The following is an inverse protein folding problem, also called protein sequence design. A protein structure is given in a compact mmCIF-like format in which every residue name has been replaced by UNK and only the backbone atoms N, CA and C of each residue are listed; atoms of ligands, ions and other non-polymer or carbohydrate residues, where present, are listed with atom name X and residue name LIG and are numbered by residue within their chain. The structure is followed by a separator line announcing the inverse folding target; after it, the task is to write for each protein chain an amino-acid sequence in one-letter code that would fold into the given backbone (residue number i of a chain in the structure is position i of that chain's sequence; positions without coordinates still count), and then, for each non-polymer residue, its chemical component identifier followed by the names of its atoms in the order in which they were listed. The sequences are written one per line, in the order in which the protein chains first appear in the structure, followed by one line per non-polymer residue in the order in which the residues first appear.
data_IF_424181131773
#
_entry.id   IF_424181131773
#
_cell.length_a   1.000
_cell.length_b   1.000
_cell.length_c   1.000
_cell.angle_alpha   90.00
_cell.angle_beta   90.00
_cell.angle_gamma   90.00
#
_symmetry.space_group_name_H-M   'P 1'
#
loop_
_entity.id
_entity.type
_entity.pdbx_description
1 polymer ?
#
# COMPACT_ATOMS: atom_id res chain seq x y z
N UNK A 1 1.45 -6.19 -3.00
CA UNK A 1 1.76 -6.87 -3.98
C UNK A 1 2.48 -5.24 -4.97
N UNK A 2 2.66 -4.30 -4.82
CA UNK A 2 3.76 -3.30 -5.34
C UNK A 2 4.65 -3.10 -4.28
N UNK A 3 5.86 -3.86 -4.56
CA UNK A 3 7.14 -3.55 -3.49
C UNK A 3 7.94 -3.32 -4.63
N UNK A 4 8.88 -3.13 -5.63
CA UNK A 4 9.69 -3.51 -6.16
C UNK A 4 9.69 -3.30 -7.15
N UNK A 5 9.38 -2.32 -8.25
CA UNK A 5 9.38 -2.16 -9.47
C UNK A 5 10.55 -3.30 -10.60
N UNK A 6 11.76 -3.65 -10.23
CA UNK A 6 12.63 -4.47 -10.80
C UNK A 6 12.26 -5.74 -10.48
N UNK A 7 11.37 -6.28 -9.74
CA UNK A 7 11.36 -7.38 -9.19
C UNK A 7 9.54 -7.92 -9.15
N UNK A 8 9.15 -7.47 -9.94
CA UNK A 8 7.36 -8.03 -9.91
C UNK A 8 7.36 -8.89 -10.02
N UNK A 9 7.17 -9.94 -9.12
CA UNK A 9 6.84 -11.60 -9.01
C UNK A 9 5.36 -12.09 -9.72
N UNK A 10 5.55 -12.29 -10.12
CA UNK A 10 4.44 -13.22 -11.94
C UNK A 10 4.42 -14.88 -11.33
N UNK A 11 3.72 -15.44 -11.64
CA UNK A 11 3.95 -17.22 -11.77
C UNK A 11 5.14 -17.51 -12.71
N UNK A 12 4.92 -16.99 -14.01
CA UNK A 12 5.69 -17.28 -14.62
C UNK A 12 6.59 -16.68 -15.29
N UNK A 13 7.46 -15.41 -14.23
CA UNK A 13 8.20 -14.11 -15.30
C UNK A 13 8.62 -13.56 -14.12
N UNK A 14 9.71 -13.00 -13.20
CA UNK A 14 9.91 -12.03 -12.78
C UNK A 14 9.76 -10.90 -13.71
N UNK A 15 9.50 -9.99 -13.62
CA UNK A 15 9.08 -8.34 -14.35
C UNK A 15 9.89 -7.32 -13.44
N UNK A 16 10.69 -6.83 -14.66
CA UNK A 16 11.42 -5.82 -14.42
C UNK A 16 10.96 -4.26 -15.13
N UNK A 17 10.03 -3.47 -14.54
CA UNK A 17 9.52 -2.74 -15.08
C UNK A 17 10.25 -1.12 -15.06
N UNK A 18 10.88 -1.30 -14.68
CA UNK A 18 12.04 0.15 -13.98
C UNK A 18 12.28 1.16 -15.03
N UNK A 19 12.44 0.38 -16.43
CA UNK A 19 12.48 1.37 -17.25
C UNK A 19 11.28 1.18 -18.17
N UNK A 20 10.20 0.87 -18.20
CA UNK A 20 9.10 0.93 -19.34
C UNK A 20 9.00 2.45 -19.83
N UNK A 21 8.42 2.63 -20.53
CA UNK A 21 8.19 3.42 -21.61
C UNK A 21 6.90 3.25 -22.30
N UNK A 22 6.16 4.52 -22.11
CA UNK A 22 4.74 4.69 -23.13
C UNK A 22 4.45 5.43 -24.25
N UNK A 23 4.41 5.57 -24.88
CA UNK A 23 4.27 6.25 -26.36
C UNK A 23 2.34 6.21 -26.85
N UNK A 24 1.74 7.49 -26.97
CA UNK A 24 0.85 7.43 -27.93
C UNK A 24 1.09 7.16 -29.04
N UNK A 25 0.34 6.00 -29.87
CA UNK A 25 0.86 5.91 -31.54
C UNK A 25 -0.51 6.30 -31.95
N UNK A 26 -1.58 6.28 -31.66
CA UNK A 26 -2.87 6.40 -32.23
C UNK A 26 -3.99 7.60 -31.21
N UNK A 27 -4.94 7.34 -31.72
CA UNK A 27 -6.40 7.19 -31.25
C UNK A 27 -6.66 6.20 -30.05
N UNK A 28 -6.97 6.14 -28.73
CA UNK A 28 -7.10 5.11 -27.60
C UNK A 28 -5.77 4.07 -28.08
N UNK A 29 -4.95 3.90 -28.89
CA UNK A 29 -3.91 3.31 -28.37
C UNK A 29 -2.51 4.11 -28.17
N UNK A 30 -1.58 3.42 -27.52
CA UNK A 30 -0.10 3.26 -26.52
C UNK A 30 0.61 2.16 -27.22
N UNK A 31 1.86 2.22 -27.13
CA UNK A 31 3.06 1.50 -27.60
C UNK A 31 4.00 1.59 -26.37
N UNK A 32 4.05 0.26 -26.09
CA UNK A 32 4.64 0.09 -24.39
C UNK A 32 6.14 -1.08 -24.63
N UNK A 33 7.03 -0.11 -24.24
CA UNK A 33 8.18 -0.69 -24.70
C UNK A 33 9.38 -0.58 -22.96
N UNK A 34 10.24 -1.32 -23.27
CA UNK A 34 11.08 -1.57 -21.83
C UNK A 34 11.21 -2.14 -20.85
N UNK A 35 10.11 -3.11 -20.88
CA UNK A 35 9.66 -3.96 -20.26
C UNK A 35 10.90 -5.14 -20.50
N UNK A 36 11.20 -5.56 -19.11
CA UNK A 36 11.92 -6.94 -19.02
C UNK A 36 11.74 -8.08 -17.92
N UNK A 37 12.04 -9.37 -18.85
CA UNK A 37 11.59 -10.59 -17.56
C UNK A 37 12.53 -11.60 -17.66
N UNK A 38 13.22 -11.48 -16.40
CA UNK A 38 14.25 -12.22 -15.69
C UNK A 38 14.10 -13.98 -15.73
N UNK A 39 12.46 -14.36 -16.32
CA UNK A 39 12.53 -15.93 -16.12
C UNK A 39 11.52 -16.43 -14.85
N UNK A 40 11.60 -17.52 -14.96
CA UNK A 40 10.56 -17.81 -14.08
C UNK A 40 10.84 -18.14 -12.29
N UNK A 41 10.07 -17.41 -11.36
CA UNK A 41 10.55 -17.85 -9.92
C UNK A 41 10.18 -19.19 -9.64
N UNK A 42 11.63 -19.59 -8.59
CA UNK A 42 11.27 -20.68 -8.10
C UNK A 42 10.29 -21.46 -7.45
N UNK A 43 9.45 -20.77 -6.70
CA UNK A 43 8.38 -20.68 -5.43
C UNK A 43 6.82 -20.68 -6.57
N UNK A 44 6.05 -21.00 -6.21
CA UNK A 44 5.04 -20.56 -5.98
C UNK A 44 4.14 -19.56 -5.77
N UNK A 45 3.71 -18.64 -6.59
CA UNK A 45 2.61 -17.32 -6.12
C UNK A 45 1.41 -18.28 -5.86
N UNK A 46 0.97 -18.17 -4.24
CA UNK A 46 -0.31 -18.35 -3.57
C UNK A 46 -0.85 -17.26 -3.34
N UNK A 47 -2.00 -17.24 -3.54
CA UNK A 47 -3.49 -16.08 -3.39
C UNK A 47 -4.11 -17.27 -2.22
N UNK A 48 -4.13 -16.49 -1.04
CA UNK A 48 -4.93 -17.42 0.09
C UNK A 48 -5.34 -16.46 0.81
N UNK A 49 -6.47 -16.62 1.29
CA UNK A 49 -7.54 -15.47 1.99
C UNK A 49 -7.78 -16.12 3.48
N UNK A 50 -7.53 -15.63 4.49
CA UNK A 50 -8.15 -16.27 5.54
C UNK A 50 -8.82 -15.36 6.64
N UNK A 51 -9.84 -15.08 7.00
CA UNK A 51 -10.13 -14.43 8.35
C UNK A 51 -8.62 -14.10 9.37
N UNK A 52 -8.43 -12.87 9.18
CA UNK A 52 -7.62 -12.08 9.94
C UNK A 52 -8.25 -10.73 11.38
N UNK A 53 -9.08 -11.58 11.95
CA UNK A 53 -9.91 -10.76 12.54
C UNK A 53 -11.16 -9.57 11.65
N UNK A 54 -11.41 -8.66 12.28
CA UNK A 54 -12.28 -7.58 11.81
C UNK A 54 -11.20 -6.29 11.73
N UNK A 55 -11.51 -5.42 10.88
CA UNK A 55 -11.13 -4.18 10.17
C UNK A 55 -12.20 -3.13 10.28
N UNK A 56 -12.11 -2.24 11.84
CA UNK A 56 -12.81 -1.14 11.69
C UNK A 56 -12.51 0.18 11.05
N UNK A 57 -12.93 1.49 10.93
CA UNK A 57 -11.76 2.44 10.35
C UNK A 57 -12.93 3.48 9.90
N UNK A 58 -12.96 4.65 10.49
CA UNK A 58 -13.36 5.91 9.82
C UNK A 58 -12.84 6.86 9.23
N UNK A 59 -13.25 7.39 8.41
CA UNK A 59 -12.85 8.79 8.06
C UNK A 59 -13.40 9.96 8.77
N UNK A 60 -12.14 11.02 9.10
CA UNK A 60 -12.42 11.94 9.69
C UNK A 60 -12.21 13.12 8.75
N UNK A 61 -12.97 13.95 8.37
CA UNK A 61 -12.84 14.97 7.19
C UNK A 61 -13.05 16.92 8.65
N UNK A 62 -11.44 17.47 7.84
CA UNK A 62 -11.68 18.70 8.91
C UNK A 62 -11.61 19.80 7.31
N UNK A 63 -12.18 20.71 7.40
CA UNK A 63 -12.50 21.61 6.96
C UNK A 63 -12.35 23.41 7.34
N UNK A 64 -11.80 24.34 6.44
CA UNK A 64 -12.12 25.83 6.93
C UNK A 64 -10.21 25.93 7.68
N UNK A 65 -10.20 26.74 8.12
CA UNK A 65 -9.19 28.02 8.79
C UNK A 65 -8.25 26.63 9.51
N UNK A 66 -6.96 26.57 9.04
CA UNK A 66 -5.99 25.69 9.76
C UNK A 66 -6.56 24.12 10.25
N UNK A 67 -6.99 23.90 8.78
CA UNK A 67 -7.81 22.34 8.61
C UNK A 67 -6.54 21.46 9.00
N UNK A 68 -5.35 21.41 8.37
CA UNK A 68 -4.12 21.10 8.44
C UNK A 68 -3.96 20.50 9.66
N UNK A 69 -3.48 21.81 10.33
CA UNK A 69 -2.85 21.98 11.91
C UNK A 69 -4.14 20.89 12.95
N UNK A 70 -5.41 21.36 12.96
CA UNK A 70 -5.94 21.16 13.11
C UNK A 70 -6.25 19.29 13.58
N UNK A 71 -6.35 19.27 12.35
CA UNK A 71 -6.22 17.57 12.05
C UNK A 71 -5.03 16.69 12.45
N UNK A 72 -3.96 17.53 12.29
CA UNK A 72 -2.89 16.85 12.58
C UNK A 72 -2.61 16.77 14.65
N UNK A 73 -3.01 17.68 15.12
CA UNK A 73 -3.50 18.09 16.84
C UNK A 73 -4.29 16.38 16.85
N UNK A 74 -5.40 16.58 16.61
CA UNK A 74 -6.18 15.72 16.72
C UNK A 74 -5.74 14.39 16.24
N UNK A 75 -5.17 14.32 15.50
CA UNK A 75 -4.59 12.51 15.09
C UNK A 75 -3.46 12.19 16.46
N UNK A 76 -2.43 13.56 16.61
CA UNK A 76 -1.45 12.99 17.93
C UNK A 76 -1.96 12.72 18.75
N UNK A 77 -3.48 13.39 19.40
CA UNK A 77 -4.17 13.26 20.37
C UNK A 77 -4.98 11.99 20.74
N UNK A 78 -5.50 11.36 19.63
CA UNK A 78 -6.14 10.28 19.32
C UNK A 78 -4.97 9.10 19.36
N UNK A 79 -4.14 8.96 19.07
CA UNK A 79 -3.12 7.68 19.26
C UNK A 79 -2.37 8.04 20.61
N UNK A 80 -2.25 9.20 21.43
CA UNK A 80 -1.53 9.01 22.94
C UNK A 80 -2.78 8.76 23.58
N UNK A 81 -3.92 8.69 23.42
CA UNK A 81 -5.31 8.19 24.23
C UNK A 81 -5.53 7.07 23.92
N UNK A 82 -5.34 6.55 22.79
CA UNK A 82 -5.11 5.05 22.38
C UNK A 82 -4.48 4.39 23.21
N UNK A 83 -2.83 5.00 22.96
CA UNK A 83 -1.76 3.86 23.89
C UNK A 83 -2.38 3.90 24.80
N UNK A 84 -2.72 4.43 25.88
CA UNK A 84 -3.21 4.40 27.15
C UNK A 84 -4.00 3.84 27.62
N UNK A 85 -4.88 3.08 26.64
CA UNK A 85 -5.96 2.25 26.58
C UNK A 85 -5.40 0.93 26.15
N UNK A 86 -4.64 0.82 25.73
CA UNK A 86 -4.50 -0.61 25.03
C UNK A 86 -3.65 -0.87 26.23
N UNK A 87 -2.31 -0.20 26.50
CA UNK A 87 -1.44 -0.38 27.64
C UNK A 87 -2.31 -1.04 29.21
N UNK A 88 -3.57 -0.05 29.48
CA UNK A 88 -4.47 -0.32 30.25
C UNK A 88 -5.43 -2.00 30.47
N UNK A 89 -5.48 -2.34 29.09
CA UNK A 89 -6.05 -3.37 28.65
C UNK A 89 -4.97 -4.46 28.78
N UNK A 90 -3.40 -4.37 28.82
CA UNK A 90 -2.53 -5.51 28.69
C UNK A 90 -2.08 -5.79 26.77
N UNK A 91 -2.81 -4.75 26.41
CA UNK A 91 -2.39 -5.08 24.50
C UNK A 91 -1.44 -4.16 24.23
N UNK A 92 -0.53 -4.80 23.22
CA UNK A 92 0.44 -4.05 22.60
C UNK A 92 0.37 -2.88 21.72
N UNK A 93 1.28 -1.96 21.78
CA UNK A 93 1.24 -1.12 20.39
C UNK A 93 0.85 -1.05 19.24
N UNK A 94 0.53 0.13 18.81
CA UNK A 94 0.55 -0.15 16.92
C UNK A 94 1.73 -0.53 16.28
N UNK A 95 1.09 -1.51 15.61
CA UNK A 95 2.37 -1.59 14.68
C UNK A 95 2.47 -1.02 13.44
N UNK A 96 1.83 -0.63 12.94
CA UNK A 96 2.00 0.39 11.49
C UNK A 96 1.44 1.62 11.56
#
# INVERSE_FOLDING_TARGET
EIGDPQAYQLPDVVCDFSSVSIEQVGPDRVEVTGARGRGAPEGYKVSATYADGFRGGHIWTMYGRDADIKAKKFADSLFHRCRIILQRAGLPDFSE
#
